data_IF_388318001314
#
_entry.id   IF_388318001314
#
_cell.length_a   1.000
_cell.length_b   1.000
_cell.length_c   1.000
_cell.angle_alpha   90.00
_cell.angle_beta   90.00
_cell.angle_gamma   90.00
#
_symmetry.space_group_name_H-M   'P 1'
#
loop_
_entity.id
_entity.type
_entity.pdbx_description
1 polymer ?
#
# COMPACT_ATOMS: atom_id res chain seq x y z
N UNK A 1 -57.68 43.89 -11.61
CA UNK A 1 -57.46 43.02 -12.69
C UNK A 1 -55.75 42.49 -12.49
N UNK A 2 -55.23 41.66 -12.10
CA UNK A 2 -55.58 40.33 -12.41
C UNK A 2 -54.40 39.11 -11.77
N UNK A 3 -54.92 38.32 -11.03
CA UNK A 3 -53.71 37.61 -10.12
C UNK A 3 -53.55 36.23 -10.93
N UNK A 4 -52.30 36.05 -11.64
CA UNK A 4 -52.07 34.80 -12.38
C UNK A 4 -51.42 33.85 -11.31
N UNK A 5 -52.05 32.95 -11.05
CA UNK A 5 -51.77 31.50 -10.85
C UNK A 5 -50.26 30.52 -11.36
N UNK A 6 -49.76 30.22 -11.09
CA UNK A 6 -49.24 28.96 -11.94
C UNK A 6 -49.83 27.78 -11.93
N UNK A 7 -49.64 27.29 -13.24
CA UNK A 7 -50.23 26.16 -13.07
C UNK A 7 -49.39 24.65 -12.60
N UNK A 8 -50.44 23.68 -12.49
CA UNK A 8 -49.89 22.74 -11.87
C UNK A 8 -49.11 21.65 -12.02
N UNK A 9 -48.05 21.11 -11.54
CA UNK A 9 -46.90 19.82 -11.88
C UNK A 9 -47.48 18.46 -12.19
N UNK A 10 -48.29 17.95 -12.31
CA UNK A 10 -49.73 16.66 -12.73
C UNK A 10 -49.26 16.25 -14.44
N UNK A 11 -48.62 17.02 -15.21
CA UNK A 11 -48.71 16.59 -16.67
C UNK A 11 -47.31 16.67 -17.13
N UNK A 12 -46.70 15.40 -16.71
CA UNK A 12 -45.66 14.49 -17.15
C UNK A 12 -45.77 13.58 -16.97
N UNK A 13 -46.33 12.61 -17.65
CA UNK A 13 -46.36 11.07 -17.70
C UNK A 13 -46.54 10.81 -19.27
N UNK A 14 -45.24 9.63 -19.44
CA UNK A 14 -45.17 8.62 -20.63
C UNK A 14 -44.69 9.22 -21.90
N UNK A 15 -43.47 9.35 -22.50
CA UNK A 15 -43.52 8.46 -23.60
C UNK A 15 -42.40 7.20 -23.52
N UNK A 16 -43.14 6.56 -23.65
CA UNK A 16 -42.09 4.67 -23.54
C UNK A 16 -41.40 4.66 -24.71
N UNK A 17 -40.19 4.46 -24.51
CA UNK A 17 -38.96 3.92 -25.38
C UNK A 17 -39.25 2.22 -25.69
N UNK A 18 -39.66 1.99 -26.70
CA UNK A 18 -39.70 0.77 -27.22
C UNK A 18 -37.87 0.00 -27.67
N UNK A 19 -37.98 -1.36 -26.45
CA UNK A 19 -37.11 -2.32 -27.22
C UNK A 19 -37.47 -3.42 -28.10
N UNK A 20 -37.40 -2.93 -29.02
CA UNK A 20 -37.70 -3.87 -30.11
C UNK A 20 -36.85 -4.32 -31.09
N UNK A 21 -35.47 -4.56 -31.38
CA UNK A 21 -34.60 -5.20 -32.69
C UNK A 21 -33.89 -6.37 -32.06
N UNK A 22 -34.37 -7.54 -31.88
CA UNK A 22 -33.67 -8.52 -31.27
C UNK A 22 -34.15 -9.86 -33.11
N UNK A 23 -32.87 -9.79 -33.54
CA UNK A 23 -32.62 -10.74 -34.90
C UNK A 23 -31.37 -10.31 -35.68
N UNK A 24 -30.42 -10.96 -35.24
CA UNK A 24 -29.85 -12.39 -36.37
C UNK A 24 -28.38 -12.96 -35.85
N UNK A 25 -28.55 -14.40 -35.30
CA UNK A 25 -27.49 -15.04 -35.31
C UNK A 25 -26.33 -15.26 -35.77
N UNK A 26 -25.56 -14.82 -35.71
CA UNK A 26 -23.85 -14.90 -36.25
C UNK A 26 -22.98 -16.30 -35.79
N UNK A 27 -23.48 -17.21 -36.75
CA UNK A 27 -22.53 -18.18 -36.19
C UNK A 27 -21.05 -18.51 -36.56
N UNK A 28 -20.37 -18.57 -35.18
CA UNK A 28 -19.44 -18.77 -34.70
C UNK A 28 -18.79 -20.21 -35.41
N UNK A 29 -17.84 -19.97 -36.39
CA UNK A 29 -17.30 -21.17 -36.63
C UNK A 29 -15.72 -21.22 -36.31
N UNK A 30 -15.31 -21.92 -35.41
CA UNK A 30 -13.90 -21.92 -35.35
C UNK A 30 -13.38 -22.27 -36.08
N UNK A 31 -12.18 -21.86 -36.72
CA UNK A 31 -11.06 -22.98 -37.18
C UNK A 31 -10.03 -23.20 -35.92
N UNK A 32 -9.70 -24.62 -36.37
CA UNK A 32 -7.92 -24.12 -35.88
C UNK A 32 -6.73 -24.12 -36.19
N UNK A 33 -6.50 -23.27 -36.11
CA UNK A 33 -5.26 -22.93 -36.52
C UNK A 33 -3.84 -22.15 -35.40
N UNK A 34 -2.47 -23.39 -35.86
CA UNK A 34 -1.18 -23.08 -35.57
C UNK A 34 -0.57 -21.90 -35.22
N UNK A 35 0.16 -21.80 -33.89
CA UNK A 35 0.90 -20.86 -33.87
C UNK A 35 0.51 -20.38 -32.25
N UNK A 36 0.75 -20.10 -31.18
CA UNK A 36 1.35 -20.35 -29.79
C UNK A 36 2.01 -18.88 -29.62
N UNK A 37 1.97 -17.92 -29.97
CA UNK A 37 2.55 -16.78 -29.87
C UNK A 37 2.10 -15.83 -28.62
N UNK A 38 2.32 -16.63 -27.40
CA UNK A 38 2.63 -16.50 -26.17
C UNK A 38 3.68 -15.35 -25.65
N UNK A 39 3.98 -14.60 -25.22
CA UNK A 39 5.01 -13.27 -24.86
C UNK A 39 5.97 -14.87 -23.86
N UNK A 40 6.92 -15.79 -24.09
CA UNK A 40 8.30 -16.30 -23.62
C UNK A 40 8.94 -15.06 -22.29
N UNK A 41 7.55 -15.83 -21.38
CA UNK A 41 8.09 -15.65 -19.84
C UNK A 41 9.54 -15.85 -19.07
N UNK A 42 10.54 -14.87 -19.40
CA UNK A 42 11.70 -15.51 -19.14
C UNK A 42 11.65 -14.93 -17.53
N UNK A 43 11.11 -15.90 -17.03
CA UNK A 43 11.87 -15.94 -15.35
C UNK A 43 11.13 -17.37 -14.47
N UNK A 44 11.31 -18.72 -14.87
CA UNK A 44 10.95 -19.75 -14.70
C UNK A 44 12.14 -21.21 -14.19
N UNK A 45 13.10 -19.76 -14.65
CA UNK A 45 14.44 -21.13 -14.19
C UNK A 45 15.40 -21.02 -13.88
N UNK A 46 15.10 -20.03 -12.77
CA UNK A 46 15.71 -20.30 -10.96
C UNK A 46 15.21 -21.93 -10.41
N UNK A 47 15.67 -22.17 -10.79
CA UNK A 47 16.05 -23.85 -10.18
C UNK A 47 14.91 -23.45 -8.53
N UNK A 48 13.87 -24.40 -8.78
CA UNK A 48 12.85 -24.53 -7.24
C UNK A 48 13.59 -24.75 -6.30
N UNK A 49 14.40 -23.59 -5.80
CA UNK A 49 15.02 -24.01 -4.35
C UNK A 49 14.63 -24.35 -3.31
N UNK A 50 14.53 -25.85 -2.99
CA UNK A 50 13.64 -26.90 -2.29
C UNK A 50 13.88 -25.69 -0.67
N UNK A 51 12.12 -25.22 -0.46
CA UNK A 51 12.51 -24.49 0.63
C UNK A 51 12.71 -25.57 1.52
N UNK A 52 13.46 -24.97 2.94
CA UNK A 52 14.24 -25.30 3.89
C UNK A 52 13.63 -26.22 4.61
N UNK A 53 13.67 -27.34 5.01
CA UNK A 53 12.33 -28.11 5.67
C UNK A 53 12.03 -27.90 6.98
N UNK A 54 10.39 -27.76 6.87
CA UNK A 54 9.31 -26.94 7.46
C UNK A 54 9.13 -26.09 7.39
N UNK A 55 9.38 -25.38 5.91
CA UNK A 55 8.30 -24.23 5.07
C UNK A 55 7.64 -24.64 3.90
N UNK A 56 6.38 -25.71 4.36
CA UNK A 56 5.48 -25.25 3.76
C UNK A 56 4.34 -24.62 2.80
N UNK A 57 4.66 -24.21 1.32
CA UNK A 57 3.70 -23.32 0.89
C UNK A 57 2.16 -24.26 1.32
N UNK A 58 1.89 -22.89 1.72
CA UNK A 58 0.85 -23.49 2.63
C UNK A 58 -0.41 -23.87 1.77
N UNK A 59 -0.89 -25.41 1.89
CA UNK A 59 -1.88 -25.77 0.79
C UNK A 59 -2.27 -26.68 1.85
N UNK A 60 -3.45 -26.77 2.29
CA UNK A 60 -4.24 -27.32 3.35
C UNK A 60 -4.48 -28.93 3.31
N UNK A 61 -4.77 -29.72 5.11
CA UNK A 61 -4.31 -30.44 4.57
C UNK A 61 -4.62 -31.88 4.68
N UNK A 62 -4.33 -33.09 4.24
CA UNK A 62 -4.81 -34.64 5.18
C UNK A 62 -3.87 -35.51 4.83
N UNK A 63 -4.23 -36.07 5.83
CA UNK A 63 -3.26 -37.64 6.01
C UNK A 63 -1.65 -37.97 6.32
N UNK A 64 -1.51 -38.76 6.91
CA UNK A 64 -1.30 -39.50 7.98
C UNK A 64 -0.54 -40.81 8.00
N UNK A 65 0.21 -40.82 9.36
CA UNK A 65 0.95 -41.91 9.94
C UNK A 65 2.45 -42.19 8.90
N UNK A 66 3.27 -42.59 9.56
CA UNK A 66 3.48 -43.50 10.91
C UNK A 66 4.75 -44.09 11.60
N UNK A 67 4.78 -43.74 12.59
CA UNK A 67 5.98 -44.33 13.48
C UNK A 67 6.48 -45.88 13.42
N UNK A 68 7.57 -45.86 13.36
CA UNK A 68 8.31 -47.14 13.86
C UNK A 68 9.99 -46.81 13.82
N UNK A 69 10.50 -47.36 14.67
CA UNK A 69 11.69 -47.63 15.31
C UNK A 69 11.85 -49.26 15.43
N UNK A 70 12.17 -50.27 15.84
CA UNK A 70 13.42 -50.21 16.58
C UNK A 70 15.03 -50.72 15.72
N UNK A 71 15.52 -51.18 16.77
CA UNK A 71 16.43 -51.97 16.93
C UNK A 71 18.23 -51.87 16.43
N UNK A 72 18.92 -51.25 17.63
CA UNK A 72 20.40 -51.66 17.49
C UNK A 72 20.57 -53.76 18.17
N UNK A 73 21.49 -53.99 18.10
CA UNK A 73 22.78 -54.06 18.59
C UNK A 73 24.10 -54.44 18.04
N UNK A 74 25.41 -53.78 18.87
CA UNK A 74 26.41 -54.76 18.57
C UNK A 74 27.46 -54.69 17.91
N UNK A 75 28.59 -54.10 18.23
CA UNK A 75 30.39 -54.73 18.72
C UNK A 75 30.44 -55.06 16.96
N UNK A 76 31.97 -54.95 16.83
CA UNK A 76 33.37 -55.09 16.58
C UNK A 76 34.09 -54.26 15.80
N UNK A 77 35.36 -54.76 16.26
CA UNK A 77 36.92 -54.48 15.95
C UNK A 77 37.42 -53.59 14.36
N UNK A 78 38.81 -53.18 15.46
CA UNK A 78 39.60 -52.19 15.06
C UNK A 78 39.98 -52.65 13.42
N UNK A 79 40.41 -51.03 12.49
CA UNK A 79 40.88 -51.07 11.60
C UNK A 79 41.65 -49.46 11.25
N UNK A 80 42.74 -49.99 12.34
CA UNK A 80 43.54 -48.77 11.80
C UNK A 80 43.89 -48.74 10.06
N UNK A 81 43.11 -47.64 9.36
CA UNK A 81 43.12 -46.95 8.50
C UNK A 81 43.14 -45.59 8.62
N UNK A 82 44.95 -45.12 8.19
CA UNK A 82 45.03 -43.50 8.10
C UNK A 82 44.15 -42.81 7.29
N UNK A 83 43.03 -42.53 7.64
CA UNK A 83 41.80 -41.59 6.49
C UNK A 83 42.09 -39.90 7.27
N UNK A 84 43.15 -39.93 6.30
CA UNK A 84 42.94 -37.45 5.30
C UNK A 84 42.10 -37.19 6.45
N UNK A 85 41.99 -36.68 7.39
CA UNK A 85 41.13 -36.11 8.32
C UNK A 85 40.40 -35.01 7.29
N UNK A 86 39.19 -35.03 6.78
CA UNK A 86 38.49 -35.09 6.34
C UNK A 86 38.19 -33.55 6.64
N UNK A 87 38.92 -32.44 6.05
CA UNK A 87 38.38 -31.45 6.49
C UNK A 87 37.10 -30.75 6.13
N UNK A 88 36.21 -30.38 6.68
CA UNK A 88 34.72 -30.08 5.82
C UNK A 88 34.85 -29.02 5.00
N UNK A 89 34.59 -29.07 3.79
CA UNK A 89 34.57 -27.98 2.53
C UNK A 89 34.55 -26.93 3.51
N UNK A 90 35.03 -25.45 3.39
CA UNK A 90 34.24 -24.47 4.19
C UNK A 90 33.33 -23.82 3.91
N UNK A 91 32.40 -24.25 4.98
CA UNK A 91 31.07 -24.37 4.83
C UNK A 91 30.19 -22.53 4.11
N UNK A 92 30.41 -22.48 3.27
CA UNK A 92 29.98 -21.49 2.38
C UNK A 92 28.64 -21.05 3.45
N UNK A 93 29.16 -19.67 4.27
CA UNK A 93 28.28 -18.67 4.74
C UNK A 93 27.29 -18.29 3.56
N UNK A 94 26.13 -18.38 3.40
CA UNK A 94 25.02 -18.21 2.51
C UNK A 94 24.51 -16.39 3.14
N UNK A 95 25.03 -15.81 2.24
CA UNK A 95 24.99 -14.21 2.23
C UNK A 95 23.98 -14.11 3.23
N UNK A 96 23.52 -13.66 4.68
CA UNK A 96 22.19 -13.48 5.28
C UNK A 96 21.44 -12.42 4.61
N UNK A 97 19.92 -12.57 4.27
CA UNK A 97 19.17 -11.87 4.21
C UNK A 97 19.42 -10.35 4.79
N UNK A 98 19.40 -8.95 4.29
CA UNK A 98 19.51 -7.89 5.10
C UNK A 98 18.47 -6.85 4.62
N UNK A 99 17.29 -6.84 5.71
CA UNK A 99 16.37 -5.79 5.06
C UNK A 99 16.93 -4.47 4.92
N UNK A 100 16.66 -3.69 3.79
CA UNK A 100 17.03 -2.30 3.55
C UNK A 100 16.60 -1.27 3.72
N UNK A 101 14.80 -1.33 3.50
CA UNK A 101 14.23 -0.20 3.80
C UNK A 101 12.81 -0.89 4.00
N UNK A 102 11.90 0.01 4.61
CA UNK A 102 10.79 -0.01 4.76
C UNK A 102 9.80 1.27 4.46
N UNK A 103 9.01 0.80 3.42
CA UNK A 103 8.02 2.01 2.90
C UNK A 103 6.56 1.68 3.51
N UNK A 104 6.05 2.47 4.21
CA UNK A 104 4.67 2.09 5.13
C UNK A 104 3.85 2.50 3.50
N UNK A 105 2.55 1.60 3.20
CA UNK A 105 1.88 1.94 2.15
C UNK A 105 0.41 1.97 2.80
N UNK A 106 -0.13 3.27 2.60
CA UNK A 106 -1.55 3.46 2.49
C UNK A 106 -2.75 3.69 1.65
N UNK A 107 -4.08 2.86 1.66
CA UNK A 107 -5.06 2.56 1.08
C UNK A 107 -5.90 4.18 1.18
N UNK A 108 -5.82 4.92 -0.48
CA UNK A 108 -6.94 5.84 -0.26
C UNK A 108 -7.84 5.76 -1.28
N UNK A 109 -8.85 6.55 -1.07
CA UNK A 109 -9.92 6.52 -2.18
C UNK A 109 -9.80 7.32 -3.17
N UNK A 110 -9.63 8.25 -3.12
CA UNK A 110 -8.81 9.39 -3.98
C UNK A 110 -7.40 9.80 -4.21
N UNK A 111 -6.90 9.91 -5.40
CA UNK A 111 -5.09 9.60 -5.24
C UNK A 111 -5.26 11.33 -4.79
N UNK A 112 -6.28 12.47 -5.74
CA UNK A 112 -5.90 13.53 -6.24
C UNK A 112 -6.17 14.44 -4.48
N UNK A 113 -6.85 13.90 -3.86
CA UNK A 113 -7.45 14.34 -2.35
C UNK A 113 -6.45 14.54 -1.22
N UNK A 114 -6.32 13.02 -1.32
CA UNK A 114 -5.13 12.74 -0.64
C UNK A 114 -3.38 12.90 -0.90
N UNK A 115 -3.33 13.29 -2.09
CA UNK A 115 -1.57 13.83 -2.51
C UNK A 115 -2.02 15.24 -1.85
N UNK A 116 -3.25 16.18 -2.40
CA UNK A 116 -3.19 17.59 -1.92
C UNK A 116 -3.29 17.64 -0.11
N UNK A 117 -3.56 16.82 0.55
CA UNK A 117 -3.34 16.84 2.03
C UNK A 117 -2.21 15.77 2.57
N UNK A 118 -1.61 15.13 1.76
CA UNK A 118 -0.62 14.76 2.29
C UNK A 118 0.55 16.19 2.53
N UNK A 119 0.59 16.68 0.90
CA UNK A 119 1.65 17.76 0.31
C UNK A 119 1.60 19.21 1.02
N UNK A 120 -0.07 19.50 1.15
CA UNK A 120 -0.07 20.97 1.56
C UNK A 120 -0.78 20.98 3.05
N UNK A 121 -0.92 19.97 3.48
CA UNK A 121 -1.16 19.94 4.92
C UNK A 121 0.29 19.41 6.15
N UNK A 122 0.45 18.35 5.40
CA UNK A 122 1.62 17.55 6.30
C UNK A 122 3.38 17.54 5.41
N UNK A 123 3.31 18.62 4.40
CA UNK A 123 4.40 19.06 3.76
C UNK A 123 5.03 17.92 3.62
N UNK A 124 4.79 16.65 2.92
CA UNK A 124 5.23 15.66 2.02
C UNK A 124 5.59 16.42 0.44
N UNK A 125 6.56 15.61 -0.04
CA UNK A 125 7.16 16.11 -1.18
C UNK A 125 6.69 14.89 -2.41
N UNK A 126 6.08 14.92 -3.83
CA UNK A 126 6.05 13.74 -4.40
C UNK A 126 7.12 13.56 -4.93
N UNK A 127 7.55 12.19 -5.37
CA UNK A 127 9.01 11.90 -6.17
C UNK A 127 8.75 10.95 -6.88
N UNK A 128 9.97 10.41 -7.98
CA UNK A 128 9.54 9.05 -8.91
C UNK A 128 8.95 9.14 -9.61
N UNK A 129 7.95 8.35 -10.66
CA UNK A 129 7.17 8.29 -11.63
C UNK A 129 5.65 8.63 -11.16
N UNK A 130 5.00 9.35 -12.05
CA UNK A 130 4.30 9.20 -11.96
C UNK A 130 2.87 8.21 -12.40
N UNK A 131 2.19 7.82 -11.30
CA UNK A 131 1.64 6.58 -11.98
C UNK A 131 -0.08 7.22 -11.59
N UNK A 132 -1.04 6.72 -12.16
CA UNK A 132 -2.45 7.01 -11.77
C UNK A 132 -2.93 6.35 -10.61
N UNK A 133 -2.34 4.83 -10.11
CA UNK A 133 -2.80 4.30 -8.67
C UNK A 133 -2.20 4.15 -7.51
N UNK A 134 -1.46 4.95 -8.01
CA UNK A 134 0.01 5.33 -6.74
C UNK A 134 0.80 6.00 -6.98
N UNK A 135 0.87 6.64 -5.13
CA UNK A 135 2.16 7.57 -5.38
C UNK A 135 2.93 7.58 -4.07
N UNK A 136 4.11 8.16 -4.91
CA UNK A 136 5.29 7.88 -3.71
C UNK A 136 5.47 9.65 -3.02
N UNK A 137 5.54 9.68 -1.78
CA UNK A 137 5.73 11.05 -0.89
C UNK A 137 6.62 10.86 0.06
N UNK A 138 7.48 11.66 0.07
CA UNK A 138 8.92 11.87 0.77
C UNK A 138 8.75 13.18 1.70
N UNK A 139 8.98 12.90 3.34
CA UNK A 139 9.04 14.20 4.71
C UNK A 139 10.77 13.96 4.68
N UNK A 140 11.58 14.74 4.47
CA UNK A 140 12.61 15.06 5.71
C UNK A 140 12.68 16.29 5.46
N UNK A 141 14.53 16.87 6.13
CA UNK A 141 14.60 17.83 6.45
C UNK A 141 13.97 18.97 5.24
N UNK A 142 13.64 20.28 5.88
CA UNK A 142 13.40 21.73 4.90
C UNK A 142 14.29 21.42 3.59
N UNK A 143 13.79 21.56 2.43
CA UNK A 143 15.23 21.29 1.15
C UNK A 143 15.19 19.65 1.21
N UNK A 144 15.40 18.66 1.70
CA UNK A 144 15.26 17.20 1.27
C UNK A 144 14.95 16.89 0.17
N UNK A 145 15.27 16.88 -1.02
CA UNK A 145 14.40 15.53 -1.91
C UNK A 145 15.25 14.37 -2.02
N UNK A 146 14.37 13.33 -1.92
CA UNK A 146 14.67 12.06 -2.52
C UNK A 146 15.22 12.17 -3.89
N UNK A 147 16.31 10.70 -4.30
CA UNK A 147 16.23 10.79 -5.26
C UNK A 147 15.61 10.06 -6.16
N UNK A 148 14.94 10.21 -7.46
CA UNK A 148 14.06 9.53 -8.58
C UNK A 148 13.43 7.97 -8.49
N UNK A 149 14.72 7.09 -8.00
CA UNK A 149 14.42 5.87 -7.57
C UNK A 149 13.84 5.42 -6.20
N UNK A 150 13.68 6.58 -5.39
CA UNK A 150 13.61 6.55 -3.83
C UNK A 150 14.59 4.91 -2.59
N UNK A 151 15.59 5.25 -4.07
CA UNK A 151 16.39 3.90 -3.01
C UNK A 151 17.94 5.00 -2.88
N UNK A 152 18.09 4.17 -1.85
CA UNK A 152 20.07 4.67 -1.80
C UNK A 152 20.88 4.63 -3.50
N UNK A 153 21.26 5.48 -3.97
CA UNK A 153 22.23 5.22 -5.04
C UNK A 153 23.62 4.31 -4.61
N UNK A 154 23.62 3.09 -5.22
CA UNK A 154 24.49 2.90 -4.69
C UNK A 154 26.06 2.92 -5.29
N UNK A 155 26.38 3.70 -4.37
CA UNK A 155 27.31 4.51 -4.44
C UNK A 155 27.56 5.54 -4.13
N UNK A 156 26.80 6.20 -3.43
CA UNK A 156 26.63 7.98 -2.69
C UNK A 156 26.18 7.92 -1.59
N UNK A 157 26.21 9.03 -0.49
CA UNK A 157 25.76 9.23 0.91
C UNK A 157 24.24 8.49 1.28
N UNK A 158 24.60 8.04 2.48
CA UNK A 158 23.42 7.88 3.60
C UNK A 158 22.34 7.91 2.95
N UNK A 159 21.60 7.03 3.02
CA UNK A 159 19.69 7.47 2.98
C UNK A 159 19.51 8.85 3.16
N UNK A 160 18.74 9.45 2.64
CA UNK A 160 18.51 11.18 3.33
C UNK A 160 17.70 10.65 4.14
N UNK A 161 17.78 11.19 5.59
CA UNK A 161 16.57 10.72 6.20
C UNK A 161 15.57 11.39 6.74
N UNK A 162 14.35 10.72 6.41
CA UNK A 162 12.81 10.67 6.14
C UNK A 162 12.31 9.83 6.65
N UNK A 163 10.64 10.34 5.74
CA UNK A 163 9.73 8.90 6.29
C UNK A 163 9.01 9.10 4.57
N UNK A 164 9.39 7.82 3.87
CA UNK A 164 8.98 7.48 2.58
C UNK A 164 7.38 6.88 2.49
N UNK A 165 6.92 7.15 2.21
CA UNK A 165 5.23 6.64 2.27
C UNK A 165 4.60 6.41 0.36
N UNK A 166 3.86 5.49 0.36
CA UNK A 166 3.49 5.32 -0.42
C UNK A 166 1.77 5.13 -0.44
N UNK A 167 1.17 5.83 -1.24
CA UNK A 167 -0.62 6.24 -1.50
C UNK A 167 -0.68 5.24 -2.46
N UNK A 168 -1.54 4.11 -2.65
CA UNK A 168 -2.04 3.72 -3.28
C UNK A 168 -3.56 3.11 -3.19
N UNK A 169 -4.57 3.27 -4.47
CA UNK A 169 -5.89 2.96 -4.98
C UNK A 169 -5.85 1.57 -4.76
N UNK A 170 -7.17 1.25 -3.97
CA UNK A 170 -7.68 -0.55 -4.17
C UNK A 170 -7.36 -1.24 -5.54
N UNK A 171 -7.37 -2.03 -5.64
CA UNK A 171 -7.62 -2.60 -7.12
C UNK A 171 -8.97 -2.81 -7.15
N UNK A 172 -9.98 -2.66 -6.45
CA UNK A 172 -11.37 -3.22 -7.04
C UNK A 172 -11.55 -1.64 -7.38
N UNK A 173 -10.83 -0.39 -6.94
CA UNK A 173 -11.27 1.12 -7.45
C UNK A 173 -11.08 0.63 -9.08
N UNK A 174 -12.15 1.06 -9.74
CA UNK A 174 -12.18 1.33 -11.10
C UNK A 174 -12.94 2.79 -11.62
N UNK A 175 -12.22 3.49 -12.89
CA UNK A 175 -12.51 4.82 -12.86
C UNK A 175 -14.61 4.78 -12.71
N UNK A 176 -15.12 3.91 -12.94
CA UNK A 176 -16.72 4.10 -13.11
C UNK A 176 -17.42 4.17 -11.46
N UNK A 177 -16.34 3.63 -10.63
CA UNK A 177 -17.03 3.66 -9.26
C UNK A 177 -17.07 5.12 -8.81
N UNK A 178 -18.75 5.45 -7.94
CA UNK A 178 -18.93 6.30 -7.22
C UNK A 178 -17.46 6.29 -6.21
N UNK A 179 -16.94 7.59 -5.33
CA UNK A 179 -15.94 7.99 -4.68
C UNK A 179 -16.68 7.34 -3.31
N UNK A 180 -17.80 7.57 -2.77
CA UNK A 180 -18.35 6.88 -1.73
C UNK A 180 -18.26 5.73 -1.43
N UNK A 181 -18.57 4.72 -2.59
CA UNK A 181 -18.37 3.17 -2.78
C UNK A 181 -17.26 2.36 -2.13
N UNK A 182 -16.22 3.52 -2.87
CA UNK A 182 -14.94 3.16 -3.01
C UNK A 182 -14.51 3.25 -1.69
N UNK A 183 -14.69 4.43 -0.36
CA UNK A 183 -14.81 4.62 0.70
C UNK A 183 -14.99 3.89 2.01
N UNK A 184 -15.78 3.50 1.54
CA UNK A 184 -16.91 2.09 2.52
C UNK A 184 -15.30 0.83 2.44
N UNK A 185 -15.18 0.61 0.87
CA UNK A 185 -13.88 -0.41 0.62
C UNK A 185 -12.96 -0.51 0.87
N UNK A 186 -12.69 0.80 1.83
CA UNK A 186 -10.74 1.52 2.25
C UNK A 186 -10.95 0.62 3.48
N UNK A 187 -10.67 -0.16 4.71
CA UNK A 187 -10.16 -0.37 5.78
C UNK A 187 -9.00 0.58 6.48
N UNK A 188 -9.18 1.52 7.36
CA UNK A 188 -8.82 2.46 7.69
C UNK A 188 -7.42 1.55 8.47
N UNK A 189 -6.17 2.52 8.18
CA UNK A 189 -5.30 1.92 8.17
C UNK A 189 -4.36 2.98 9.38
N UNK A 190 -3.65 2.46 10.55
CA UNK A 190 -2.78 3.26 11.43
C UNK A 190 -1.31 3.22 11.27
N UNK A 191 -0.64 4.69 11.25
CA UNK A 191 0.80 4.59 10.44
C UNK A 191 1.05 5.69 11.61
N UNK A 192 2.56 5.10 12.50
CA UNK A 192 3.19 5.76 13.72
C UNK A 192 4.82 6.65 13.05
N UNK A 193 4.40 7.81 12.90
CA UNK A 193 5.50 8.49 12.63
C UNK A 193 6.43 9.13 13.64
N UNK A 194 7.93 8.77 13.74
CA UNK A 194 8.45 9.56 14.58
C UNK A 194 9.11 10.63 14.15
N UNK A 195 8.81 12.34 14.97
CA UNK A 195 9.29 13.27 14.67
C UNK A 195 10.40 13.74 15.68
N UNK A 196 11.07 14.94 15.40
CA UNK A 196 12.11 15.60 16.22
C UNK A 196 11.43 16.67 17.18
N UNK A 197 10.33 17.14 16.54
CA UNK A 197 9.43 17.75 17.20
C UNK A 197 8.20 17.82 17.08
N UNK A 198 7.27 17.29 17.90
CA UNK A 198 6.08 17.33 17.78
C UNK A 198 5.30 18.52 18.19
N UNK A 199 5.73 19.44 19.03
CA UNK A 199 4.83 20.74 18.84
C UNK A 199 4.67 21.89 18.08
N UNK A 200 6.31 21.65 17.27
CA UNK A 200 6.44 22.46 15.84
C UNK A 200 5.19 21.70 14.95
N UNK A 201 5.52 20.44 14.74
CA UNK A 201 4.60 19.46 13.49
C UNK A 201 3.23 19.64 13.63
N UNK A 202 3.40 20.30 15.07
CA UNK A 202 1.32 20.10 15.34
C UNK A 202 0.71 21.26 14.65
N UNK A 203 1.76 22.58 15.34
CA UNK A 203 1.53 23.86 14.84
C UNK A 203 1.40 24.00 13.25
N UNK A 204 2.67 23.98 12.45
CA UNK A 204 2.44 23.64 11.23
C UNK A 204 1.22 22.79 10.46
N UNK A 205 1.11 21.70 11.32
CA UNK A 205 -0.38 21.26 11.01
C UNK A 205 -1.72 21.95 10.76
N UNK A 206 -1.67 21.87 11.99
CA UNK A 206 -2.85 22.74 12.34
C UNK A 206 -3.37 24.37 11.44
N UNK A 207 -2.24 24.56 11.60
CA UNK A 207 -2.18 25.96 10.70
C UNK A 207 -2.56 26.29 9.27
N UNK A 208 -1.89 25.12 8.78
CA UNK A 208 -2.02 24.53 6.92
C UNK A 208 -3.06 23.93 6.96
N UNK A 209 -4.15 23.29 8.10
CA UNK A 209 -5.12 22.16 7.79
C UNK A 209 -6.00 23.22 8.06
N UNK A 210 -6.46 24.19 8.83
CA UNK A 210 -7.20 25.63 9.04
C UNK A 210 -7.38 26.34 7.79
N UNK A 211 -6.33 27.00 7.01
CA UNK A 211 -6.27 27.64 5.91
C UNK A 211 -6.63 26.16 4.81
N UNK A 212 -6.73 25.08 4.77
CA UNK A 212 -6.78 24.17 3.46
C UNK A 212 -8.53 24.39 3.91
N UNK A 213 -8.95 24.25 5.20
CA UNK A 213 -10.47 23.70 5.26
C UNK A 213 -11.15 25.15 4.83
N UNK A 214 -10.56 26.94 5.38
CA UNK A 214 -11.23 28.04 4.82
C UNK A 214 -11.01 28.01 3.23
N UNK A 215 -10.65 27.66 2.56
CA UNK A 215 -10.65 27.22 0.97
C UNK A 215 -11.86 27.07 0.18
N UNK A 216 -12.04 25.32 1.41
CA UNK A 216 -12.68 24.77 0.95
C UNK A 216 -14.50 25.35 1.07
N UNK A 217 -14.83 26.13 2.18
CA UNK A 217 -15.92 27.25 2.05
C UNK A 217 -16.36 27.92 0.71
N UNK A 218 -15.39 27.70 -0.04
CA UNK A 218 -15.82 28.32 -1.11
C UNK A 218 -17.14 27.44 -2.09
N UNK A 219 -17.95 27.82 -3.04
CA UNK A 219 -18.50 27.63 -4.15
C UNK A 219 -17.99 26.13 -5.03
N UNK A 220 -16.95 26.64 -5.29
CA UNK A 220 -16.40 25.25 -5.51
C UNK A 220 -14.80 24.95 -4.99
N UNK A 221 -14.70 23.92 -4.52
CA UNK A 221 -14.06 23.91 -3.93
C UNK A 221 -12.80 22.46 -4.07
N UNK A 222 -11.52 22.92 -4.70
CA UNK A 222 -10.51 22.38 -4.96
C UNK A 222 -10.55 21.06 -4.96
N UNK A 223 -10.42 21.10 -3.30
CA UNK A 223 -10.40 19.65 -2.75
C UNK A 223 -11.03 19.04 -1.95
N UNK A 224 -11.49 18.32 -1.40
CA UNK A 224 -12.23 17.87 -0.09
C UNK A 224 -11.45 17.02 0.40
N UNK A 225 -11.44 17.42 2.16
CA UNK A 225 -10.41 16.77 2.67
C UNK A 225 -11.42 15.54 4.12
N UNK A 226 -12.63 15.98 3.68
CA UNK A 226 -13.55 15.19 4.06
C UNK A 226 -13.31 15.07 5.72
N UNK A 227 -13.18 13.42 6.30
CA UNK A 227 -13.26 13.23 7.49
C UNK A 227 -11.35 14.15 8.36
N UNK A 228 -10.91 14.24 7.47
CA UNK A 228 -9.15 14.93 7.97
C UNK A 228 -9.23 15.96 9.00
N UNK A 229 -8.87 15.75 10.29
CA UNK A 229 -8.96 16.33 10.96
C UNK A 229 -7.96 15.57 12.38
N UNK A 230 -7.57 16.99 13.06
CA UNK A 230 -6.66 16.35 14.21
C UNK A 230 -7.61 15.52 15.80
N UNK A 231 -7.13 14.99 16.16
CA UNK A 231 -7.98 14.74 17.07
C UNK A 231 -7.72 14.79 18.50
N UNK A 232 -6.47 15.16 18.67
CA UNK A 232 -6.07 15.69 19.76
C UNK A 232 -4.27 16.28 19.76
N UNK A 233 -4.93 17.43 21.02
CA UNK A 233 -3.77 18.06 20.90
C UNK A 233 -2.48 17.52 21.92
N UNK A 234 -1.08 17.93 21.29
CA UNK A 234 0.25 17.22 21.91
C UNK A 234 -0.09 17.04 23.38
N UNK A 235 -0.11 16.03 23.80
CA UNK A 235 -0.14 15.43 25.38
C UNK A 235 1.55 14.46 25.37
N UNK A 236 2.05 14.57 26.70
CA UNK A 236 2.91 13.46 27.54
C UNK A 236 1.80 11.96 27.46
N UNK A 237 2.44 11.04 26.86
CA UNK A 237 1.83 9.62 27.41
C UNK A 237 2.52 9.08 28.72
N UNK A 238 2.10 8.23 29.42
CA UNK A 238 2.44 7.56 30.65
C UNK A 238 3.68 7.10 30.35
N UNK A 239 3.97 6.62 29.16
CA UNK A 239 5.88 6.44 29.29
C UNK A 239 6.77 7.76 28.67
N UNK A 240 6.39 8.54 28.96
CA UNK A 240 7.59 9.63 28.64
C UNK A 240 7.64 10.26 27.33
N UNK A 241 6.69 9.74 26.25
CA UNK A 241 6.94 9.94 25.27
C UNK A 241 6.10 11.54 24.84
N UNK A 242 6.23 12.43 23.88
CA UNK A 242 4.94 13.27 23.83
C UNK A 242 4.51 13.26 22.07
N UNK A 243 2.79 12.60 22.16
CA UNK A 243 2.58 12.36 21.00
C UNK A 243 1.20 13.08 20.48
N UNK A 244 0.59 13.15 19.49
CA UNK A 244 -0.82 13.60 19.17
C UNK A 244 -0.86 12.77 17.61
N UNK A 245 -2.36 12.89 17.12
CA UNK A 245 -3.25 12.04 16.56
C UNK A 245 -3.82 12.80 15.65
N UNK A 246 -3.57 12.49 14.14
CA UNK A 246 -4.55 13.00 13.04
C UNK A 246 -5.04 12.04 12.49
N UNK A 247 -6.09 12.36 11.73
CA UNK A 247 -6.86 11.23 10.71
C UNK A 247 -6.93 12.12 9.34
N UNK A 248 -6.42 11.12 8.12
CA UNK A 248 -6.53 11.62 7.06
C UNK A 248 -8.16 11.78 6.12
N UNK A 249 -8.09 12.08 5.18
CA UNK A 249 -9.49 12.60 4.45
C UNK A 249 -9.77 10.96 4.08
N UNK A 250 -9.17 9.84 4.21
CA UNK A 250 -10.08 8.54 4.25
C UNK A 250 -9.48 7.55 5.48
N UNK A 251 -9.65 8.65 6.27
CA UNK A 251 -10.00 7.85 7.83
C UNK A 251 -8.48 6.71 8.35
N UNK A 252 -7.40 7.36 7.69
CA UNK A 252 -6.62 6.28 8.53
C UNK A 252 -6.18 7.05 8.99
N UNK A 253 -5.34 6.92 10.27
CA UNK A 253 -4.53 7.19 11.61
C UNK A 253 -3.63 7.63 11.62
N UNK A 254 -2.67 9.11 11.67
CA UNK A 254 -1.35 8.45 11.81
C UNK A 254 -1.22 9.21 13.01
N UNK A 255 -0.42 8.62 14.01
CA UNK A 255 0.36 8.64 15.13
C UNK A 255 1.79 9.60 15.24
N UNK A 256 1.96 10.95 15.65
CA UNK A 256 3.27 11.32 15.62
C UNK A 256 3.57 11.06 17.12
N UNK A 257 4.80 10.68 17.14
CA UNK A 257 5.32 11.00 18.72
C UNK A 257 6.84 11.51 18.80
N UNK A 258 7.56 12.06 19.39
CA UNK A 258 8.74 12.45 19.79
C UNK A 258 9.77 11.06 19.49
N UNK A 259 11.08 11.35 19.19
CA UNK A 259 12.27 10.93 18.97
C UNK A 259 12.53 10.69 20.46
N UNK A 260 12.62 9.63 21.34
CA UNK A 260 13.16 9.33 22.38
C UNK A 260 14.47 10.09 23.00
#
# INVERSE_FOLDING_TARGET
MASSKPPSLSMRRNAGLSLSSLGAPTSFRMQPGEGDTRPISTNMSLAQAALPAGVTASTDPQSSASSVAPAMPAHAWDSDTDTDVDRPPPVQRRPVATMLLSIPCLRVSSMKDAVSFYTDVLGFVRYGPKDKTQMRLFRGAPGATPSASGLPQQGSKAPLPGVHLLLRLPASCTPAMRADVVRHSVQPQSLWLMVSDVDAFFTEAALKLQKAMAAQQGYFPEHNYHEARILDRPQNTPWGTREFRLVDPDGNTLIISADR
#
